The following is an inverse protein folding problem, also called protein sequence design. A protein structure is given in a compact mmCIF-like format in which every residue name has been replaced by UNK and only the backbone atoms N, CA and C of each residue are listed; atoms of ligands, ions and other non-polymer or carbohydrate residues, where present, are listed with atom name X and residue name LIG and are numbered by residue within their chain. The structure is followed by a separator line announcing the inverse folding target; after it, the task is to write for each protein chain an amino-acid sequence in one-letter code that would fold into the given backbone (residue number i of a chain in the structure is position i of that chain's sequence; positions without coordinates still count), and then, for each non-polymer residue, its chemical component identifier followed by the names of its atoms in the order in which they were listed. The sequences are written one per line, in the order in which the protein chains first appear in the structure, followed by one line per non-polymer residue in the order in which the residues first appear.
data_IF_443363196987
#
_entry.id   IF_443363196987
#
_cell.length_a   1.000
_cell.length_b   1.000
_cell.length_c   1.000
_cell.angle_alpha   90.00
_cell.angle_beta   90.00
_cell.angle_gamma   90.00
#
_symmetry.space_group_name_H-M   'P 1'
#
loop_
_entity.id
_entity.type
_entity.pdbx_description
1 polymer ?
#
# COMPACT_ATOMS: atom_id res chain seq x y z
N UNK A 1 -40.62 -11.43 -22.56
CA UNK A 1 -40.02 -10.95 -21.37
C UNK A 1 -38.99 -11.72 -20.73
N UNK A 2 -37.37 -10.97 -20.59
CA UNK A 2 -36.52 -11.79 -19.54
C UNK A 2 -36.13 -10.82 -18.24
N UNK A 3 -36.17 -11.59 -17.17
CA UNK A 3 -36.25 -10.70 -15.84
C UNK A 3 -34.56 -11.06 -15.87
N UNK A 4 -34.22 -9.49 -15.73
CA UNK A 4 -33.09 -9.19 -14.88
C UNK A 4 -32.44 -9.91 -13.64
N UNK A 5 -31.72 -10.92 -13.29
CA UNK A 5 -31.62 -11.10 -12.39
C UNK A 5 -30.85 -9.85 -11.42
N UNK A 6 -31.37 -9.58 -10.55
CA UNK A 6 -30.87 -8.15 -9.49
C UNK A 6 -29.44 -9.10 -9.19
N UNK A 7 -28.02 -8.67 -9.01
CA UNK A 7 -27.35 -9.44 -8.65
C UNK A 7 -27.18 -8.69 -6.79
N UNK A 8 -26.68 -8.95 -6.15
CA UNK A 8 -26.67 -8.93 -5.10
C UNK A 8 -25.03 -8.00 -4.63
N UNK A 9 -26.78 -6.81 -4.27
CA UNK A 9 -25.08 -5.58 -3.90
C UNK A 9 -24.89 -5.90 -2.66
N UNK A 10 -23.74 -6.42 -2.27
CA UNK A 10 -23.21 -6.19 -0.79
C UNK A 10 -23.09 -5.02 -0.35
N UNK A 11 -23.66 -4.46 0.72
CA UNK A 11 -23.48 -3.31 0.73
C UNK A 11 -22.79 -3.29 1.81
N UNK A 12 -21.88 -2.08 1.48
CA UNK A 12 -20.38 -2.20 2.10
C UNK A 12 -20.71 -1.62 3.38
N UNK A 13 -20.18 -2.07 4.69
CA UNK A 13 -20.46 -1.98 6.24
C UNK A 13 -20.54 -0.12 6.38
N UNK A 14 -21.26 0.51 7.23
CA UNK A 14 -21.71 1.87 7.18
C UNK A 14 -20.64 2.22 7.90
N UNK A 15 -19.87 2.97 7.04
CA UNK A 15 -18.83 3.96 7.39
C UNK A 15 -18.93 4.13 8.91
N UNK A 16 -17.81 4.22 9.48
CA UNK A 16 -17.96 4.26 11.10
C UNK A 16 -17.89 5.68 11.07
N UNK A 17 -18.73 6.60 12.39
CA UNK A 17 -18.83 7.71 12.28
C UNK A 17 -17.69 8.27 12.07
N UNK A 18 -17.88 9.47 11.50
CA UNK A 18 -16.85 10.35 10.29
C UNK A 18 -14.90 11.27 11.37
N UNK A 19 -15.66 10.47 12.55
CA UNK A 19 -14.99 11.56 13.09
C UNK A 19 -13.64 10.97 14.03
N UNK A 20 -13.30 9.75 13.82
CA UNK A 20 -12.56 8.79 14.23
C UNK A 20 -11.13 8.20 13.10
N UNK A 21 -11.45 8.29 11.44
CA UNK A 21 -10.75 8.18 10.42
C UNK A 21 -9.67 8.89 10.11
N UNK A 22 -8.31 8.54 9.88
CA UNK A 22 -7.26 9.14 9.51
C UNK A 22 -7.45 9.34 8.21
N UNK A 23 -7.48 7.99 7.15
CA UNK A 23 -8.07 8.00 5.81
C UNK A 23 -9.26 8.00 5.56
N UNK A 24 -10.17 8.39 4.76
CA UNK A 24 -11.25 7.96 3.99
C UNK A 24 -11.38 7.77 2.92
N UNK A 25 -11.42 6.94 2.39
CA UNK A 25 -11.87 6.87 0.36
C UNK A 25 -13.18 6.33 0.61
N UNK A 26 -14.11 6.84 -0.17
CA UNK A 26 -15.66 7.01 -0.58
C UNK A 26 -16.11 6.86 -1.63
N UNK A 27 -16.44 5.96 -2.29
CA UNK A 27 -17.31 5.50 -3.40
C UNK A 27 -16.28 6.15 -4.23
N UNK A 28 -15.16 5.65 -4.68
CA UNK A 28 -13.65 6.11 -5.85
C UNK A 28 -14.49 5.05 -7.34
N UNK A 29 -14.65 5.83 -8.40
CA UNK A 29 -14.51 5.20 -9.46
C UNK A 29 -13.65 5.61 -10.81
N UNK A 30 -13.19 5.07 -11.20
CA UNK A 30 -11.84 5.28 -12.15
C UNK A 30 -11.78 4.31 -13.19
N UNK A 31 -12.46 5.05 -14.44
CA UNK A 31 -12.15 5.15 -15.85
C UNK A 31 -11.25 5.25 -16.93
N UNK A 32 -11.04 4.30 -17.35
CA UNK A 32 -8.91 4.75 -18.39
C UNK A 32 -9.87 4.42 -20.34
N UNK A 33 -9.34 5.61 -20.84
CA UNK A 33 -10.35 5.43 -21.94
C UNK A 33 -11.04 6.30 -22.46
N UNK A 34 -11.81 6.53 -23.48
CA UNK A 34 -13.28 6.79 -24.05
C UNK A 34 -14.61 6.38 -23.21
N UNK A 35 -15.49 7.14 -23.66
CA UNK A 35 -17.24 6.64 -23.34
C UNK A 35 -17.59 5.44 -24.38
N UNK A 36 -16.46 4.98 -25.19
CA UNK A 36 -16.76 3.85 -25.88
C UNK A 36 -16.38 2.59 -26.03
N UNK A 37 -14.90 3.02 -25.62
CA UNK A 37 -13.31 2.03 -25.06
C UNK A 37 -13.47 1.68 -24.02
N UNK A 38 -13.79 2.22 -23.29
CA UNK A 38 -12.96 2.84 -21.81
C UNK A 38 -13.33 1.77 -20.80
N UNK A 39 -12.03 1.52 -20.17
CA UNK A 39 -12.19 0.42 -18.77
C UNK A 39 -12.32 0.77 -17.55
N UNK A 40 -12.95 0.46 -16.42
CA UNK A 40 -13.40 0.54 -15.56
C UNK A 40 -12.50 0.01 -14.85
N UNK A 41 -11.17 0.61 -14.49
CA UNK A 41 -10.28 -0.04 -13.51
C UNK A 41 -10.63 0.19 -12.02
N UNK A 42 -11.27 0.92 -11.52
CA UNK A 42 -12.12 0.58 -10.18
C UNK A 42 -13.74 0.81 -9.70
N UNK A 43 -14.61 0.16 -9.28
CA UNK A 43 -15.66 0.65 -9.30
C UNK A 43 -16.16 0.66 -7.54
N UNK A 44 -16.71 1.81 -7.72
CA UNK A 44 -17.23 1.74 -6.26
C UNK A 44 -16.46 1.18 -5.13
N UNK A 45 -15.14 1.80 -4.93
CA UNK A 45 -14.26 1.56 -3.54
C UNK A 45 -14.78 2.72 -2.30
N UNK A 46 -14.75 1.92 -1.46
CA UNK A 46 -15.11 2.58 -0.25
C UNK A 46 -14.46 2.26 1.08
N UNK A 47 -13.54 2.36 1.70
CA UNK A 47 -13.20 2.09 3.29
C UNK A 47 -12.23 3.44 3.86
N UNK A 48 -12.26 3.00 4.74
CA UNK A 48 -11.54 4.01 6.14
C UNK A 48 -10.10 3.39 6.79
N UNK A 49 -9.44 4.02 7.33
CA UNK A 49 -8.35 3.63 8.03
C UNK A 49 -8.16 4.64 8.90
N UNK A 50 -8.27 3.91 10.67
CA UNK A 50 -8.09 4.38 11.65
C UNK A 50 -6.60 5.68 11.90
N UNK A 51 -6.42 6.54 12.78
CA UNK A 51 -4.91 6.70 13.31
C UNK A 51 -4.47 5.50 13.71
N UNK A 52 -3.25 5.34 13.79
CA UNK A 52 -2.31 3.93 13.93
C UNK A 52 -2.28 2.39 13.25
N UNK A 53 -3.27 2.54 12.27
CA UNK A 53 -3.55 1.22 11.98
C UNK A 53 -2.81 0.83 10.64
N UNK A 54 -2.58 -0.44 10.27
CA UNK A 54 -2.09 -0.80 9.48
C UNK A 54 -2.56 -1.99 8.51
N UNK A 55 -3.14 -0.90 7.36
CA UNK A 55 -4.20 -1.52 6.23
C UNK A 55 -3.71 -2.34 5.14
N UNK A 56 -3.76 -3.38 4.70
CA UNK A 56 -2.86 -4.11 3.73
C UNK A 56 -4.34 -4.35 2.36
N UNK A 57 -3.87 -3.66 1.27
CA UNK A 57 -4.47 -4.25 0.31
C UNK A 57 -3.98 -5.44 -0.86
N UNK A 58 -4.60 -6.02 -0.94
CA UNK A 58 -4.21 -7.38 -1.26
C UNK A 58 -5.31 -7.90 -3.06
N UNK A 59 -4.82 -8.39 -4.03
CA UNK A 59 -5.73 -8.69 -5.08
C UNK A 59 -5.20 -9.29 -6.21
N UNK A 60 -5.37 -9.52 -7.51
CA UNK A 60 -4.90 -10.32 -8.88
C UNK A 60 -4.22 -9.15 -9.20
N UNK A 61 -3.01 -9.47 -9.98
CA UNK A 61 -2.39 -8.46 -11.09
C UNK A 61 -3.64 -7.51 -11.62
N UNK A 62 -3.06 -6.15 -11.95
CA UNK A 62 -4.41 -5.76 -12.76
C UNK A 62 -5.77 -5.40 -12.27
N UNK A 63 -6.05 -5.79 -11.02
CA UNK A 63 -7.26 -5.38 -10.20
C UNK A 63 -7.40 -3.81 -9.81
N UNK A 64 -6.30 -3.24 -10.24
CA UNK A 64 -6.49 -1.58 -10.03
C UNK A 64 -6.01 -0.85 -8.86
N UNK A 65 -5.14 -1.63 -7.96
CA UNK A 65 -3.97 -1.51 -6.85
C UNK A 65 -3.46 -0.49 -6.89
N UNK A 66 -2.17 -0.39 -7.57
CA UNK A 66 -1.78 0.54 -7.79
C UNK A 66 -2.23 2.49 -8.31
N UNK A 67 -3.29 1.94 -9.20
CA UNK A 67 -4.58 3.05 -9.61
C UNK A 67 -5.28 3.80 -8.15
N UNK A 68 -5.14 2.56 -7.21
CA UNK A 68 -6.03 3.48 -6.19
C UNK A 68 -5.24 3.90 -5.14
N UNK A 69 -3.63 3.09 -5.28
CA UNK A 69 -2.74 3.90 -4.77
C UNK A 69 -2.30 5.60 -5.25
N UNK A 70 -2.22 5.42 -6.36
CA UNK A 70 -2.11 6.91 -7.18
C UNK A 70 -2.98 7.98 -6.99
N UNK A 71 -4.05 7.28 -6.75
CA UNK A 71 -5.42 8.07 -6.59
C UNK A 71 -5.31 9.07 -4.76
N UNK A 72 -5.28 7.86 -3.82
CA UNK A 72 -4.52 8.17 -2.39
C UNK A 72 -3.37 9.15 -1.91
N UNK A 73 -2.77 8.88 -3.26
CA UNK A 73 -1.56 9.69 -2.92
C UNK A 73 -1.62 11.27 -3.78
N UNK A 74 -2.83 11.29 -4.01
CA UNK A 74 -2.80 12.43 -5.08
C UNK A 74 -2.06 12.73 -6.67
N UNK A 75 -1.67 11.60 -6.97
CA UNK A 75 -1.00 11.42 -8.34
C UNK A 75 -1.74 11.38 -9.27
N UNK A 76 -3.06 10.52 -9.52
CA UNK A 76 -3.67 10.15 -10.11
C UNK A 76 -5.05 11.50 -9.82
N UNK A 77 -5.69 12.32 -10.95
CA UNK A 77 -6.95 12.81 -10.98
C UNK A 77 -7.89 12.00 -11.97
N UNK A 78 -8.68 12.32 -11.79
CA UNK A 78 -10.17 12.06 -12.97
C UNK A 78 -11.17 10.97 -12.43
N UNK A 79 -11.04 10.36 -11.69
CA UNK A 79 -11.74 9.38 -10.56
C UNK A 79 -13.21 10.41 -9.96
N UNK A 80 -14.65 9.89 -9.85
CA UNK A 80 -15.38 10.22 -9.08
C UNK A 80 -15.63 9.78 -7.95
N UNK A 81 -15.93 10.04 -6.96
CA UNK A 81 -15.99 10.09 -5.34
C UNK A 81 -15.07 11.16 -4.82
N UNK A 82 -14.85 10.27 -3.37
CA UNK A 82 -13.48 11.43 -1.97
C UNK A 82 -12.57 10.47 -1.84
N UNK A 83 -11.47 11.17 -2.19
CA UNK A 83 -10.41 10.77 -0.86
C UNK A 83 -10.15 11.63 0.37
N UNK A 84 -10.12 11.56 1.63
CA UNK A 84 -9.64 12.61 2.33
C UNK A 84 -8.45 11.95 3.71
N UNK A 85 -7.72 12.54 3.79
CA UNK A 85 -6.73 12.66 4.99
C UNK A 85 -6.54 13.53 6.28
N UNK A 86 -6.81 13.27 7.34
CA UNK A 86 -7.16 14.09 8.54
C UNK A 86 -8.25 14.88 8.33
N UNK A 87 -9.46 14.53 7.79
CA UNK A 87 -10.73 15.28 7.00
C UNK A 87 -10.50 16.35 6.22
N UNK A 88 -9.20 16.68 5.69
CA UNK A 88 -8.66 17.12 4.67
C UNK A 88 -9.02 16.32 3.14
N UNK A 89 -9.36 17.14 1.93
CA UNK A 89 -9.77 16.31 0.52
C UNK A 89 -8.68 16.66 -0.04
N UNK A 90 -8.11 15.35 -0.76
CA UNK A 90 -6.50 15.07 -1.25
C UNK A 90 -7.25 15.17 -3.00
N UNK A 91 -6.47 16.70 -3.56
CA UNK A 91 -6.56 16.87 -4.47
C UNK A 91 -5.39 17.14 -5.72
N UNK A 92 -4.26 16.61 -4.83
CA UNK A 92 -2.89 16.53 -5.55
C UNK A 92 -2.52 16.24 -4.83
N UNK A 93 -0.88 15.49 -4.85
CA UNK A 93 -0.02 15.83 -3.58
C UNK A 93 0.08 16.16 -1.95
N UNK A 94 0.03 15.82 -1.28
CA UNK A 94 -0.27 15.98 -0.11
C UNK A 94 0.73 15.95 0.85
N UNK A 95 1.10 17.00 2.23
CA UNK A 95 2.32 16.86 2.60
C UNK A 95 1.75 15.47 4.16
N UNK A 96 0.89 15.58 4.15
CA UNK A 96 0.27 14.27 5.13
C UNK A 96 0.37 12.90 4.83
N UNK A 97 0.98 12.71 3.20
CA UNK A 97 0.67 11.66 2.83
C UNK A 97 2.39 10.98 1.83
N UNK A 98 3.23 10.21 2.83
CA UNK A 98 4.46 9.90 2.59
C UNK A 98 4.32 8.38 1.16
N UNK A 99 4.84 8.72 0.10
CA UNK A 99 4.96 7.65 -0.40
C UNK A 99 6.10 6.68 -1.06
N UNK A 100 6.44 5.32 -0.65
CA UNK A 100 7.22 4.47 -0.94
C UNK A 100 7.04 3.64 -2.02
N UNK A 101 7.45 3.77 -3.33
CA UNK A 101 7.13 3.31 -4.60
C UNK A 101 7.83 1.95 -4.56
N UNK A 102 7.47 1.30 -5.35
CA UNK A 102 8.24 -0.44 -5.67
C UNK A 102 9.52 -0.30 -6.27
N UNK A 103 9.54 0.50 -7.04
CA UNK A 103 11.45 1.06 -7.72
C UNK A 103 11.60 1.53 -6.49
N UNK A 104 12.90 1.57 -6.86
CA UNK A 104 13.72 2.29 -5.93
C UNK A 104 14.46 4.04 -6.40
N UNK A 105 13.49 4.74 -5.39
CA UNK A 105 13.70 6.10 -5.66
C UNK A 105 14.95 7.12 -4.97
N UNK A 106 15.81 6.00 -4.56
CA UNK A 106 16.90 7.02 -4.45
C UNK A 106 17.93 7.73 -5.32
N UNK A 107 18.08 8.84 -5.03
CA UNK A 107 19.18 9.85 -5.60
C UNK A 107 20.71 9.20 -5.72
N UNK A 108 20.91 8.78 -6.84
CA UNK A 108 22.39 7.93 -7.16
C UNK A 108 23.79 8.62 -7.12
N UNK A 109 23.32 9.82 -6.98
CA UNK A 109 24.31 11.20 -6.42
C UNK A 109 24.54 11.57 -5.09
N UNK A 110 23.41 11.44 -4.32
CA UNK A 110 23.20 11.16 -2.64
C UNK A 110 23.47 9.94 -2.09
N UNK A 111 24.27 10.43 -1.10
CA UNK A 111 25.12 9.31 -0.19
C UNK A 111 23.47 9.05 1.19
N UNK A 112 23.50 8.14 1.83
CA UNK A 112 22.32 7.12 2.31
C UNK A 112 21.85 8.75 3.23
N UNK A 113 22.49 9.32 4.43
CA UNK A 113 21.82 10.32 5.08
C UNK A 113 21.84 11.56 4.31
N UNK A 114 22.23 12.29 2.86
CA UNK A 114 21.58 13.34 2.21
C UNK A 114 20.66 12.87 1.65
N UNK A 115 20.26 11.45 1.20
CA UNK A 115 19.16 10.92 0.61
C UNK A 115 17.77 11.02 1.52
N UNK A 116 18.10 10.79 3.36
CA UNK A 116 17.32 11.02 3.81
C UNK A 116 16.92 12.44 4.20
N UNK A 117 17.77 13.20 4.55
CA UNK A 117 17.88 14.93 4.84
C UNK A 117 17.15 15.40 3.98
N UNK A 118 17.18 14.73 2.00
CA UNK A 118 16.37 15.84 1.49
C UNK A 118 14.95 16.41 1.61
N UNK A 119 13.99 15.60 1.64
CA UNK A 119 12.46 16.45 2.69
C UNK A 119 12.96 17.07 3.39
N UNK A 120 13.78 16.74 4.11
CA UNK A 120 13.94 18.47 5.35
C UNK A 120 14.96 19.88 5.02
N UNK A 121 15.57 19.18 4.04
CA UNK A 121 16.40 20.62 3.13
C UNK A 121 15.10 21.23 2.39
N UNK A 122 14.27 20.40 1.31
CA UNK A 122 13.01 20.78 0.79
C UNK A 122 12.33 22.00 1.84
N UNK A 123 12.30 21.45 2.97
CA UNK A 123 11.39 22.48 4.03
C UNK A 123 12.15 23.80 4.76
N UNK A 124 13.15 24.02 4.11
CA UNK A 124 14.11 24.84 4.41
C UNK A 124 14.64 24.13 5.69
N UNK A 125 14.91 23.62 6.38
CA UNK A 125 15.74 22.91 7.54
C UNK A 125 17.16 23.21 7.51
N UNK A 126 17.87 24.03 8.38
CA UNK A 126 19.08 24.08 8.86
C UNK A 126 19.76 22.77 8.14
N UNK A 127 21.26 22.80 7.69
CA UNK A 127 21.88 21.91 7.30
C UNK A 127 22.47 21.04 8.95
N UNK A 128 22.69 21.64 9.85
CA UNK A 128 23.21 20.73 10.95
C UNK A 128 21.92 19.94 11.69
N UNK A 129 20.66 20.75 11.67
CA UNK A 129 19.84 20.03 11.89
C UNK A 129 19.20 18.83 11.03
N UNK A 130 18.91 19.25 9.74
CA UNK A 130 18.50 17.89 9.21
C UNK A 130 19.30 17.34 8.93
N UNK A 131 20.90 16.84 9.25
CA UNK A 131 21.70 16.23 8.89
C UNK A 131 21.66 15.11 10.44
N UNK A 132 20.89 15.76 11.83
CA UNK A 132 20.86 15.01 12.48
C UNK A 132 19.56 14.03 12.80
N UNK A 133 18.47 15.18 12.38
CA UNK A 133 17.70 14.62 12.22
C UNK A 133 17.40 13.20 10.95
N UNK A 134 18.23 13.09 9.90
CA UNK A 134 18.14 12.26 9.50
C UNK A 134 18.83 11.21 9.57
N UNK A 135 19.69 11.33 10.56
CA UNK A 135 20.70 10.39 10.93
C UNK A 135 19.96 9.46 11.99
N UNK A 136 18.65 10.03 12.64
CA UNK A 136 17.89 9.03 13.39
C UNK A 136 16.69 8.36 12.63
N UNK A 137 16.53 8.55 11.53
CA UNK A 137 15.72 7.71 10.74
C UNK A 137 16.87 6.77 9.91
N UNK A 138 17.68 6.98 9.41
CA UNK A 138 19.07 6.09 8.95
C UNK A 138 19.23 4.61 10.49
N UNK A 139 19.30 5.39 11.34
CA UNK A 139 19.09 4.20 12.72
C UNK A 139 17.95 3.62 12.57
N UNK A 140 16.99 4.34 12.59
CA UNK A 140 15.64 3.71 12.63
C UNK A 140 15.14 2.50 11.85
N UNK A 141 15.64 2.52 10.78
CA UNK A 141 15.28 1.38 9.56
C UNK A 141 17.39 0.75 9.83
N UNK A 142 17.89 0.49 10.81
CA UNK A 142 18.89 -0.24 10.90
C UNK A 142 20.38 -0.18 9.43
N UNK A 143 20.32 0.96 9.35
CA UNK A 143 21.13 1.23 8.28
C UNK A 143 22.62 2.50 9.72
N UNK A 144 22.46 2.03 10.55
CA UNK A 144 23.80 2.48 11.56
C UNK A 144 25.09 2.13 10.24
N UNK A 145 25.98 3.21 10.31
CA UNK A 145 27.33 2.47 9.59
C UNK A 145 27.32 2.87 8.28
N UNK A 146 26.44 3.08 7.34
CA UNK A 146 25.99 3.16 6.06
C UNK A 146 25.75 4.37 6.00
N UNK A 147 25.84 5.47 6.69
CA UNK A 147 25.11 7.28 6.23
C UNK A 147 25.84 7.38 5.04
N UNK A 148 27.19 7.28 5.36
CA UNK A 148 28.26 7.56 3.32
C UNK A 148 28.37 7.05 3.12
N UNK A 149 27.67 6.30 2.30
CA UNK A 149 27.28 4.97 1.20
C UNK A 149 26.67 5.68 0.11
N UNK A 150 26.91 5.17 -0.94
CA UNK A 150 26.13 5.98 -2.16
C UNK A 150 25.13 4.78 -2.48
N UNK A 151 24.07 5.03 -2.79
CA UNK A 151 23.28 3.45 -3.64
C UNK A 151 23.82 2.64 -4.15
N UNK A 152 24.49 2.72 -5.04
CA UNK A 152 25.20 1.82 -6.04
C UNK A 152 26.14 0.68 -4.94
N UNK A 153 26.51 1.49 -3.55
CA UNK A 153 27.01 0.22 -2.71
C UNK A 153 26.29 -0.21 -1.91
N UNK A 154 24.54 -0.14 -1.84
CA UNK A 154 24.16 -0.96 -1.27
C UNK A 154 23.31 -2.12 -1.74
N UNK A 155 22.87 -3.14 -1.17
CA UNK A 155 21.89 -3.82 -1.32
C UNK A 155 20.74 -3.56 -1.98
N UNK A 156 19.53 -4.28 -2.44
CA UNK A 156 18.29 -3.67 -2.85
C UNK A 156 17.63 -3.72 -1.45
N UNK A 157 17.45 -4.31 -0.46
CA UNK A 157 16.90 -4.11 0.29
C UNK A 157 17.29 -2.96 1.52
N UNK A 158 18.67 -2.87 1.06
CA UNK A 158 19.20 -1.59 1.94
C UNK A 158 18.79 -0.25 1.15
N UNK A 159 18.81 -0.45 -0.14
CA UNK A 159 18.23 0.83 -0.86
C UNK A 159 16.69 0.84 -0.57
N UNK A 160 16.03 0.22 -0.48
CA UNK A 160 14.69 0.31 0.24
C UNK A 160 14.23 0.46 0.96
N UNK A 161 15.22 0.75 2.71
CA UNK A 161 15.09 1.12 3.88
C UNK A 161 15.60 2.31 3.84
N UNK A 162 16.02 2.81 2.81
CA UNK A 162 16.55 4.28 2.57
C UNK A 162 15.44 5.10 1.83
N UNK A 163 14.58 4.85 0.89
CA UNK A 163 13.80 5.44 0.44
C UNK A 163 12.93 5.22 1.93
N UNK A 164 12.80 4.47 2.37
CA UNK A 164 11.63 4.45 3.45
C UNK A 164 11.96 5.89 4.52
N UNK A 165 13.05 5.44 5.01
CA UNK A 165 14.02 6.12 5.65
C UNK A 165 13.79 7.84 5.55
N UNK A 166 13.90 8.25 4.42
CA UNK A 166 13.59 9.66 3.46
C UNK A 166 12.01 9.85 3.58
N UNK A 167 11.27 9.21 3.66
CA UNK A 167 9.67 8.99 3.72
C UNK A 167 9.45 9.87 5.00
N UNK A 168 9.55 8.75 6.05
CA UNK A 168 9.58 9.22 7.36
C UNK A 168 10.30 10.18 7.74
N UNK A 169 11.22 10.80 7.20
CA UNK A 169 11.72 12.02 7.43
C UNK A 169 11.09 13.45 7.54
N UNK A 170 9.97 13.01 6.73
CA UNK A 170 8.80 14.09 6.02
C UNK A 170 7.59 14.21 7.21
N UNK A 171 7.67 13.16 8.34
CA UNK A 171 6.58 12.81 9.26
C UNK A 171 5.14 12.77 8.60
N UNK A 172 4.98 12.12 7.92
CA UNK A 172 3.50 11.82 6.71
C UNK A 172 2.84 11.02 7.85
N UNK A 173 1.23 11.93 8.02
CA UNK A 173 0.41 11.45 9.05
C UNK A 173 0.06 10.23 8.46
N UNK A 174 -0.18 9.54 7.30
CA UNK A 174 -0.02 8.39 6.48
C UNK A 174 0.98 8.00 5.49
N UNK A 175 1.65 6.93 5.59
CA UNK A 175 2.69 6.15 4.84
C UNK A 175 2.03 5.38 3.78
N UNK A 176 2.34 5.34 2.48
CA UNK A 176 1.35 4.24 1.41
C UNK A 176 2.77 3.40 1.41
N UNK A 177 2.59 2.37 0.96
CA UNK A 177 3.84 1.82 0.22
C UNK A 177 2.94 0.57 -0.67
N UNK A 178 3.64 0.95 -2.40
CA UNK A 178 3.46 0.12 -3.12
C UNK A 178 4.71 -0.96 -3.24
N UNK A 179 4.10 -2.42 -3.07
CA UNK A 179 4.87 -3.39 -3.32
C UNK A 179 6.42 -3.03 -2.77
N UNK A 180 6.97 -2.47 -1.36
CA UNK A 180 8.53 -2.16 -1.10
C UNK A 180 9.14 -3.33 -1.22
N UNK A 181 8.71 -4.56 -1.10
CA UNK A 181 9.82 -5.89 -0.75
C UNK A 181 9.39 -6.46 -1.60
N UNK A 182 8.97 -6.53 -3.06
CA UNK A 182 8.74 -7.02 -4.15
C UNK A 182 10.17 -7.57 -4.96
N UNK A 183 11.02 -7.07 -4.58
CA UNK A 183 12.42 -7.50 -5.36
C UNK A 183 13.37 -8.43 -3.98
N UNK A 184 13.09 -8.28 -2.91
CA UNK A 184 13.89 -9.71 -1.75
C UNK A 184 13.42 -10.72 -1.69
N UNK A 185 13.93 -11.79 -1.24
CA UNK A 185 14.14 -13.06 -0.99
C UNK A 185 13.37 -12.75 0.07
N UNK A 186 12.69 -14.31 0.23
CA UNK A 186 11.45 -14.21 1.42
C UNK A 186 12.21 -14.28 2.80
N UNK A 187 13.22 -14.71 3.09
CA UNK A 187 14.10 -14.61 4.08
C UNK A 187 13.86 -13.10 4.86
N UNK A 188 14.38 -12.38 4.18
CA UNK A 188 14.87 -10.56 3.85
C UNK A 188 13.75 -9.90 4.50
N UNK A 189 12.55 -10.19 3.74
CA UNK A 189 10.96 -10.22 3.52
C UNK A 189 10.96 -9.94 4.96
N UNK A 190 10.95 -11.02 5.18
CA UNK A 190 10.16 -11.69 7.04
C UNK A 190 10.97 -10.59 7.84
N UNK A 191 12.43 -10.33 8.33
CA UNK A 191 12.93 -10.00 9.02
C UNK A 191 12.62 -7.85 8.70
N UNK A 192 12.30 -7.59 7.23
CA UNK A 192 12.56 -6.18 7.18
C UNK A 192 11.04 -5.80 7.70
N UNK A 193 10.02 -6.54 7.31
CA UNK A 193 8.49 -6.60 7.74
C UNK A 193 8.21 -6.79 9.35
N UNK A 194 9.32 -6.95 10.07
CA UNK A 194 9.97 -7.16 11.88
C UNK A 194 10.12 -5.81 11.67
N UNK A 195 11.25 -5.01 11.17
CA UNK A 195 11.67 -3.72 11.54
C UNK A 195 10.38 -2.69 10.84
N UNK A 196 9.79 -2.76 9.84
CA UNK A 196 8.92 -2.10 9.83
C UNK A 196 7.52 -2.48 10.83
N UNK A 197 7.37 -3.20 11.15
CA UNK A 197 6.21 -3.19 12.84
C UNK A 197 6.75 -2.27 13.77
N UNK A 198 8.26 -2.66 13.74
CA UNK A 198 8.85 -1.87 15.09
C UNK A 198 8.71 -0.28 14.56
N UNK A 199 8.72 0.09 13.65
CA UNK A 199 9.00 1.42 13.39
C UNK A 199 7.38 1.87 13.40
N UNK A 200 6.34 1.25 12.58
CA UNK A 200 5.05 1.31 12.74
C UNK A 200 4.40 1.94 14.08
N UNK A 201 5.46 1.04 15.29
CA UNK A 201 4.90 1.15 16.72
C UNK A 201 5.51 2.35 17.52
N UNK A 202 7.29 2.36 17.01
CA UNK A 202 7.54 3.63 17.81
C UNK A 202 7.18 5.28 17.30
N UNK A 203 6.45 4.77 15.95
CA UNK A 203 6.26 6.10 15.26
C UNK A 203 3.97 6.68 15.66
N UNK A 204 3.70 5.52 16.13
CA UNK A 204 2.64 4.93 15.89
C UNK A 204 2.00 5.85 14.47
N UNK A 205 2.56 5.11 13.68
CA UNK A 205 2.50 5.65 12.12
C UNK A 205 1.14 4.46 11.51
N UNK A 206 0.36 5.48 11.24
CA UNK A 206 -0.54 4.76 10.18
C UNK A 206 -0.10 4.58 8.86
N UNK A 207 -0.59 3.09 8.68
CA UNK A 207 0.47 2.79 7.17
C UNK A 207 -0.30 1.98 6.38
N UNK A 208 -0.82 1.98 5.46
CA UNK A 208 -1.27 1.45 3.65
C UNK A 208 -0.24 0.45 3.13
N UNK A 209 -0.46 -0.64 2.98
CA UNK A 209 0.72 -1.54 2.20
C UNK A 209 0.01 -2.10 0.78
N UNK A 210 0.41 -1.75 -0.20
CA UNK A 210 -0.14 -3.03 -1.28
C UNK A 210 1.21 -4.12 -1.65
N UNK A 211 0.45 -4.91 -1.47
CA UNK A 211 1.59 -6.07 -2.21
C UNK A 211 0.34 -7.49 -2.87
N UNK A 212 1.10 -8.00 -3.47
CA UNK A 212 0.64 -9.27 -3.58
C UNK A 212 0.67 -10.35 -3.04
N UNK A 213 1.98 -10.67 -1.94
CA UNK A 213 2.16 -11.33 -0.97
C UNK A 213 1.28 -11.68 0.59
N UNK A 214 0.60 -13.05 0.80
CA UNK A 214 -0.31 -13.04 1.29
C UNK A 214 0.48 -13.25 2.85
N UNK A 215 1.29 -13.65 2.88
CA UNK A 215 1.87 -14.13 4.31
C UNK A 215 2.26 -12.56 4.83
N UNK A 216 2.92 -11.39 3.80
CA UNK A 216 3.55 -10.29 3.73
C UNK A 216 2.37 -9.57 4.60
N UNK A 217 0.86 -9.68 3.92
CA UNK A 217 -0.63 -9.38 4.74
C UNK A 217 -0.55 -9.06 6.24
N UNK A 218 -0.63 -10.74 6.21
CA UNK A 218 -0.70 -11.15 7.32
C UNK A 218 -0.05 -11.01 8.12
N UNK A 219 0.88 -10.90 8.46
CA UNK A 219 2.22 -10.49 8.93
C UNK A 219 2.30 -9.38 9.80
N UNK A 220 1.73 -8.29 8.36
CA UNK A 220 2.14 -6.56 9.28
C UNK A 220 0.77 -5.92 9.33
N UNK A 221 -0.24 -6.49 8.83
CA UNK A 221 -1.62 -5.69 8.51
C UNK A 221 -2.53 -6.27 10.20
N UNK A 222 -3.20 -4.78 10.22
CA UNK A 222 -4.58 -5.19 11.40
C UNK A 222 -5.68 -5.72 10.59
N UNK A 223 -5.76 -5.15 9.25
CA UNK A 223 -7.04 -5.41 8.80
C UNK A 223 -6.41 -5.41 7.09
N UNK A 224 -6.60 -6.12 6.57
CA UNK A 224 -6.77 -6.43 5.21
C UNK A 224 -7.99 -6.29 3.80
N UNK A 225 -7.79 -5.58 2.94
CA UNK A 225 -8.62 -5.33 2.10
C UNK A 225 -8.61 -6.32 0.73
N UNK A 226 -9.04 -7.20 0.76
CA UNK A 226 -9.35 -7.90 -0.74
C UNK A 226 -9.93 -7.25 -1.97
N UNK A 227 -9.15 -7.38 -2.66
CA UNK A 227 -9.78 -6.76 -4.17
C UNK A 227 -10.35 -7.82 -5.13
N UNK A 228 -11.66 -7.31 -5.36
CA UNK A 228 -12.13 -8.55 -7.02
C UNK A 228 -10.69 -7.94 -8.20
N UNK A 229 -11.05 -9.12 -9.05
CA UNK A 229 -10.49 -8.83 -10.27
C UNK A 229 -10.95 -7.87 -11.30
N UNK A 230 -10.76 -7.23 -11.91
CA UNK A 230 -11.75 -6.19 -12.93
C UNK A 230 -12.74 -6.04 -13.04
N UNK A 231 -14.03 -5.20 -13.06
CA UNK A 231 -13.08 -3.43 -12.55
C UNK A 231 -12.80 -4.28 -10.55
N UNK A 232 -12.12 -3.18 -10.00
CA UNK A 232 -11.59 -3.68 -8.44
C UNK A 232 -13.05 -2.89 -8.01
N UNK A 233 -12.95 -4.10 -6.69
CA UNK A 233 -14.00 -3.70 -6.04
C UNK A 233 -13.61 -4.03 -4.33
N UNK A 234 -14.11 -3.79 -3.30
CA UNK A 234 -13.98 -4.01 -2.34
C UNK A 234 -14.42 -5.80 -2.31
N UNK A 235 -13.90 -6.73 -2.03
CA UNK A 235 -14.21 -8.26 -2.08
C UNK A 235 -14.64 -8.50 -0.57
N UNK A 236 -13.68 -8.08 0.44
CA UNK A 236 -13.84 -8.64 1.96
C UNK A 236 -12.95 -7.53 2.47
N UNK A 237 -13.33 -6.93 3.53
CA UNK A 237 -12.03 -6.85 4.47
C UNK A 237 -12.34 -7.62 5.60
N UNK A 238 -10.64 -8.22 6.03
CA UNK A 238 -10.64 -8.87 7.06
C UNK A 238 -9.44 -8.26 8.27
N UNK A 239 -10.27 -8.88 9.37
CA UNK A 239 -9.57 -7.89 10.31
C UNK A 239 -8.27 -9.03 11.00
N UNK A 240 -7.13 -8.96 10.91
CA UNK A 240 -5.68 -9.66 11.71
C UNK A 240 -5.76 -9.85 13.86
N UNK A 241 -6.39 -10.44 14.10
CA UNK A 241 -6.70 -10.48 15.40
C UNK A 241 -5.70 -11.53 16.12
N UNK A 242 -4.13 -11.64 15.39
CA UNK A 242 -3.03 -12.36 15.91
C UNK A 242 -2.44 -10.85 16.50
N UNK A 243 -1.86 -11.75 18.08
CA UNK A 243 -0.96 -10.84 18.98
C UNK A 243 -0.03 -10.09 18.73
N UNK A 244 -0.03 -9.09 19.49
CA UNK A 244 1.43 -7.75 19.16
C UNK A 244 1.86 -8.05 20.18
N UNK A 245 3.47 -7.77 20.14
CA UNK A 245 3.77 -7.84 18.68
C UNK A 245 4.40 -8.76 18.01
N UNK A 246 3.86 -8.40 16.73
CA UNK A 246 4.09 -9.53 15.84
C UNK A 246 5.69 -9.52 15.35
N UNK A 247 6.46 -10.93 15.65
CA UNK A 247 7.42 -10.82 14.66
C UNK A 247 7.75 -11.94 13.88
N UNK A 248 8.33 -12.44 12.66
CA UNK A 248 8.61 -13.43 11.47
C UNK A 248 8.17 -14.94 12.59
N UNK A 249 8.00 -14.93 13.40
CA UNK A 249 7.82 -16.55 14.50
C UNK A 249 6.82 -16.57 14.19
N UNK A 250 5.71 -15.53 14.21
CA UNK A 250 3.77 -15.62 14.29
C UNK A 250 3.50 -16.13 12.69
N UNK A 251 4.48 -16.41 11.63
CA UNK A 251 4.17 -17.07 10.84
C UNK A 251 4.19 -18.82 10.80
N UNK A 252 4.53 -19.33 11.56
CA UNK A 252 4.78 -20.88 11.71
C UNK A 252 3.25 -21.09 12.55
N UNK A 253 2.75 -20.11 13.43
CA UNK A 253 1.23 -20.40 13.75
C UNK A 253 0.16 -21.30 13.36
N UNK A 254 -0.35 -21.87 13.91
CA UNK A 254 -1.50 -22.11 13.54
C UNK A 254 -3.12 -21.21 12.58
N UNK A 255 -2.69 -20.15 13.96
CA UNK A 255 -3.65 -19.45 13.74
C UNK A 255 -3.56 -18.10 12.14
N UNK A 256 -1.91 -17.98 12.36
CA UNK A 256 -1.80 -17.44 11.19
C UNK A 256 -2.00 -18.28 9.64
N UNK A 257 -1.92 -19.53 9.82
CA UNK A 257 -2.21 -20.49 8.44
C UNK A 257 -3.74 -20.21 8.30
N UNK A 258 -4.28 -19.97 9.78
CA UNK A 258 -5.86 -20.18 8.91
C UNK A 258 -5.82 -18.56 8.08
N UNK A 259 -5.82 -17.55 8.66
CA UNK A 259 -5.49 -16.33 7.57
C UNK A 259 -5.17 -16.31 6.32
N UNK A 260 -3.93 -17.17 6.02
CA UNK A 260 -3.47 -17.07 4.90
C UNK A 260 -4.63 -18.48 3.86
N UNK A 261 -5.08 -19.11 4.55
CA UNK A 261 -5.62 -20.27 3.89
C UNK A 261 -6.83 -19.40 3.61
N UNK A 262 -8.01 -18.71 4.18
CA UNK A 262 -8.22 -17.51 4.38
C UNK A 262 -8.27 -16.84 3.00
N UNK A 263 -7.28 -15.98 3.13
CA UNK A 263 -7.27 -14.67 2.00
C UNK A 263 -6.85 -15.68 1.19
N UNK A 264 -6.46 -16.49 0.78
CA UNK A 264 -6.00 -17.72 -0.51
C UNK A 264 -6.76 -18.07 -1.36
N UNK A 265 -8.10 -18.38 -1.05
CA UNK A 265 -9.68 -19.03 -1.32
C UNK A 265 -10.35 -17.60 -1.95
N UNK A 266 -10.25 -16.58 -1.17
CA UNK A 266 -10.78 -15.34 -2.19
C UNK A 266 -9.88 -15.08 -3.39
N UNK A 267 -8.65 -15.33 -2.78
CA UNK A 267 -7.64 -14.44 -3.83
C UNK A 267 -7.62 -15.56 -5.32
N UNK A 268 -7.85 -17.02 -4.85
CA UNK A 268 -8.16 -17.88 -6.07
C UNK A 268 -9.51 -18.03 -7.13
N UNK A 269 -10.29 -17.27 -6.40
CA UNK A 269 -11.47 -17.13 -7.03
C UNK A 269 -11.39 -16.37 -7.90
N UNK A 270 -11.15 -14.85 -7.33
CA UNK A 270 -10.71 -13.92 -8.42
C UNK A 270 -9.57 -13.61 -9.45
N UNK A 271 -8.59 -14.69 -9.20
CA UNK A 271 -7.95 -15.40 -10.08
C UNK A 271 -7.88 -16.42 -11.26
N UNK A 272 -9.02 -17.22 -11.22
CA UNK A 272 -9.65 -17.63 -11.79
C UNK A 272 -10.84 -17.20 -12.78
N UNK A 273 -11.01 -16.05 -12.21
CA UNK A 273 -12.14 -15.03 -12.95
C UNK A 273 -11.23 -14.69 -14.25
N UNK A 274 -10.24 -14.09 -13.89
CA UNK A 274 -8.90 -13.07 -14.51
C UNK A 274 -8.89 -13.90 -15.76
N UNK A 275 -8.03 -15.04 -15.30
CA UNK A 275 -7.71 -16.01 -16.73
C UNK A 275 -8.61 -16.33 -17.28
N UNK A 276 -10.13 -16.90 -17.29
CA UNK A 276 -11.22 -16.91 -18.00
C UNK A 276 -11.74 -15.77 -19.13
N UNK A 277 -11.79 -14.91 -18.54
CA UNK A 277 -11.43 -13.47 -18.97
C UNK A 277 -10.53 -13.65 -19.90
N UNK A 278 -9.56 -13.19 -19.77
CA UNK A 278 -8.25 -13.05 -20.42
C UNK A 278 -8.13 -14.21 -21.69
N UNK A 279 -8.77 -15.48 -21.35
CA UNK A 279 -9.28 -16.82 -22.58
C UNK A 279 -10.27 -16.19 -23.51
N UNK A 280 -11.38 -15.77 -22.93
CA UNK A 280 -12.42 -15.53 -23.87
C UNK A 280 -12.19 -13.96 -24.62
N UNK A 281 -11.06 -13.03 -24.50
CA UNK A 281 -10.66 -11.96 -24.93
C UNK A 281 -9.77 -12.54 -25.97
N UNK A 282 -8.57 -13.01 -26.16
CA UNK A 282 -7.77 -13.94 -26.80
C UNK A 282 -8.90 -14.69 -28.16
N UNK A 283 -9.65 -15.42 -27.57
CA UNK A 283 -10.74 -16.05 -28.65
C UNK A 283 -11.82 -15.19 -29.75
N UNK A 284 -11.89 -13.79 -29.04
CA UNK A 284 -12.53 -13.21 -29.87
C UNK A 284 -11.57 -11.90 -30.82
N UNK A 285 -10.00 -11.91 -30.07
CA UNK A 285 -9.27 -11.18 -31.31
C UNK A 285 -8.65 -11.66 -32.21
N UNK A 286 -9.02 -13.31 -32.49
CA UNK A 286 -8.22 -14.07 -33.54
C UNK A 286 -9.27 -13.86 -34.35
N UNK A 287 -10.00 -13.35 -34.40
CA UNK A 287 -11.19 -13.31 -35.82
C UNK A 287 -11.18 -12.07 -36.81
N UNK A 288 -9.98 -11.38 -36.59
CA UNK A 288 -9.76 -10.34 -37.90
C UNK A 288 -8.25 -10.44 -38.72
#
# INVERSE_FOLDING_TARGET
MATVSTANRVTPPPLAESGAALLVVDDIVMRFGSAEDGVTALDNVSFTVAPGEFLAVIGPSGCGKSTLFNIIGGLLGGYDGRVAVAGEKVYGPHASIGMVFQEESTFPWRNVVDNVAFPLEIAGMAKRERIERARHFVSMVGLDGFEKRYPAELSGGMRQRVSMARTLASEPKILLMDEPFAALDEQTRLLLGDKVLQIQQELNQTMLLITHNITEAVQLADRILVMTYRPGRVKRMVDIKLPRPRTSEIVSSEAFGRYVAQIWADLREEASRGLNDDESRALRGGEH
#
